data_IF_779618902981
#
_entry.id   IF_779618902981
#
_cell.length_a   1.000
_cell.length_b   1.000
_cell.length_c   1.000
_cell.angle_alpha   90.00
_cell.angle_beta   90.00
_cell.angle_gamma   90.00
#
_symmetry.space_group_name_H-M   'P 1'
#
loop_
_entity.id
_entity.type
_entity.pdbx_description
1 polymer ?
#
# COMPACT_ATOMS: atom_id res chain seq x y z
N UNK A 1 23.72 12.25 74.22
CA UNK A 1 23.37 13.57 73.97
C UNK A 1 22.12 14.05 73.58
N UNK A 2 21.80 14.87 74.53
CA UNK A 2 20.62 15.74 74.90
C UNK A 2 19.14 15.30 74.27
N UNK A 3 18.21 14.91 74.95
CA UNK A 3 17.38 14.45 76.15
C UNK A 3 16.56 15.95 75.73
N UNK A 4 15.54 15.26 76.61
CA UNK A 4 13.69 16.25 76.70
C UNK A 4 14.19 17.30 77.30
N UNK A 5 12.95 18.08 77.03
CA UNK A 5 12.19 18.93 78.05
C UNK A 5 12.23 20.11 78.45
N UNK A 6 11.08 20.99 77.93
CA UNK A 6 10.15 21.82 79.39
C UNK A 6 9.07 22.49 78.92
N UNK A 7 8.13 23.07 79.65
CA UNK A 7 6.92 23.64 79.14
C UNK A 7 6.94 25.10 79.55
N UNK A 8 5.69 26.06 78.43
CA UNK A 8 5.62 26.79 79.46
C UNK A 8 3.93 27.35 78.30
N UNK A 9 2.76 27.36 79.12
CA UNK A 9 1.50 28.08 78.62
C UNK A 9 1.70 29.49 78.81
N UNK A 10 1.12 30.11 77.43
CA UNK A 10 0.63 31.07 77.53
C UNK A 10 -0.58 31.75 76.10
N UNK A 11 -0.83 33.35 76.41
CA UNK A 11 -2.32 32.84 76.80
C UNK A 11 -3.04 33.28 75.17
N UNK A 12 -4.75 32.78 75.47
CA UNK A 12 -5.44 32.90 73.97
C UNK A 12 -5.26 34.27 73.56
N UNK A 13 -5.44 34.90 72.03
CA UNK A 13 -5.66 35.62 71.38
C UNK A 13 -7.20 35.32 70.68
N UNK A 14 -7.76 35.91 70.81
CA UNK A 14 -9.06 36.04 69.85
C UNK A 14 -8.89 36.53 68.74
N UNK A 15 -8.83 35.91 67.64
CA UNK A 15 -8.14 36.59 66.27
C UNK A 15 -10.08 36.19 65.36
N UNK A 16 -10.54 37.11 64.79
CA UNK A 16 -12.16 37.04 63.84
C UNK A 16 -11.55 36.10 63.05
N UNK A 17 -13.19 35.85 62.50
CA UNK A 17 -13.12 34.79 61.73
C UNK A 17 -13.78 35.78 60.48
N UNK A 18 -12.37 36.37 59.67
CA UNK A 18 -12.69 36.87 58.19
C UNK A 18 -12.99 35.77 57.50
N UNK A 19 -14.01 35.84 56.79
CA UNK A 19 -14.59 34.77 56.11
C UNK A 19 -14.31 35.08 54.54
N UNK A 20 -12.87 34.42 54.16
CA UNK A 20 -12.32 34.87 52.64
C UNK A 20 -13.39 34.76 51.58
N UNK A 21 -14.42 35.26 51.09
CA UNK A 21 -14.81 34.51 49.86
C UNK A 21 -13.75 34.60 48.81
N UNK A 22 -13.70 33.42 48.91
CA UNK A 22 -12.81 33.10 47.79
C UNK A 22 -13.71 32.47 46.11
N UNK A 23 -13.70 33.53 45.81
CA UNK A 23 -14.46 33.65 44.07
C UNK A 23 -13.24 33.01 43.04
N UNK A 24 -14.59 31.37 43.31
CA UNK A 24 -13.70 30.28 42.21
C UNK A 24 -13.88 30.82 40.78
N UNK A 25 -12.92 31.49 40.15
CA UNK A 25 -12.69 32.20 39.01
C UNK A 25 -13.07 30.72 38.08
N UNK A 26 -14.09 30.45 37.51
CA UNK A 26 -14.24 29.04 36.94
C UNK A 26 -13.14 29.87 35.61
N UNK A 27 -12.40 28.85 35.51
CA UNK A 27 -11.72 28.92 33.81
C UNK A 27 -12.47 28.26 33.31
N UNK A 28 -13.60 28.85 32.49
CA UNK A 28 -13.96 28.57 31.13
C UNK A 28 -12.74 27.70 30.30
N UNK A 29 -12.70 26.68 30.70
CA UNK A 29 -11.78 25.79 29.49
C UNK A 29 -12.40 26.00 28.21
N UNK A 30 -11.48 26.75 27.33
CA UNK A 30 -12.39 27.06 25.90
C UNK A 30 -12.68 25.39 25.27
N UNK A 31 -13.62 24.71 25.17
CA UNK A 31 -13.80 23.64 24.13
C UNK A 31 -12.84 23.81 23.20
N UNK A 32 -11.99 23.10 22.84
CA UNK A 32 -11.29 22.92 21.43
C UNK A 32 -13.00 22.70 20.16
N UNK A 33 -12.94 23.78 19.44
CA UNK A 33 -13.22 23.64 18.35
C UNK A 33 -13.09 22.61 17.52
N UNK A 34 -14.66 21.33 16.79
CA UNK A 34 -14.02 19.80 16.06
C UNK A 34 -13.00 20.25 15.34
N UNK A 35 -11.43 19.96 15.19
CA UNK A 35 -10.89 20.38 14.14
C UNK A 35 -11.99 19.38 12.61
N UNK A 36 -12.11 20.64 12.03
CA UNK A 36 -12.53 19.25 10.47
C UNK A 36 -11.27 18.75 10.09
N UNK A 37 -12.17 17.52 9.72
CA UNK A 37 -11.60 16.30 9.66
C UNK A 37 -10.72 17.04 8.11
N UNK A 38 -9.58 16.40 8.12
CA UNK A 38 -8.06 16.77 7.44
C UNK A 38 -8.31 16.22 6.14
N UNK A 39 -9.21 16.89 4.75
CA UNK A 39 -9.41 15.90 3.55
C UNK A 39 -7.63 15.11 3.62
N UNK A 40 -7.89 13.84 3.02
CA UNK A 40 -6.64 13.78 2.28
C UNK A 40 -6.09 14.11 1.39
N UNK A 41 -5.14 14.85 0.59
CA UNK A 41 -4.68 15.26 -0.31
C UNK A 41 -4.46 14.81 -1.44
N UNK A 42 -4.75 15.54 -2.52
CA UNK A 42 -4.57 14.61 -3.82
C UNK A 42 -3.51 15.52 -4.64
N UNK A 43 -2.71 14.41 -5.52
CA UNK A 43 -1.49 15.03 -5.90
C UNK A 43 -1.74 14.55 -7.35
N UNK A 44 -0.75 15.29 -8.59
CA UNK A 44 -0.83 14.72 -9.91
C UNK A 44 1.19 14.09 -10.03
N UNK A 45 0.85 13.66 -10.84
CA UNK A 45 1.83 13.11 -11.12
C UNK A 45 2.11 13.27 -12.65
N UNK A 46 3.76 13.64 -13.17
CA UNK A 46 4.05 14.08 -13.87
C UNK A 46 4.86 12.82 -14.38
N UNK A 47 4.73 12.82 -16.40
CA UNK A 47 5.28 11.91 -16.89
C UNK A 47 6.47 12.18 -17.58
N UNK A 48 7.90 10.76 -16.69
CA UNK A 48 9.36 11.00 -17.19
C UNK A 48 9.42 10.63 -18.29
N UNK A 49 8.78 9.66 -18.40
CA UNK A 49 9.45 8.63 -19.64
C UNK A 49 7.98 7.26 -19.90
N UNK A 50 7.86 7.23 -21.35
CA UNK A 50 7.27 6.11 -21.52
C UNK A 50 8.21 5.19 -22.14
N UNK A 51 7.49 3.58 -22.08
CA UNK A 51 8.22 2.82 -22.49
C UNK A 51 7.55 1.60 -23.07
N UNK A 52 7.34 1.09 -24.23
CA UNK A 52 6.66 -0.30 -24.62
C UNK A 52 6.27 -0.96 -23.71
N UNK A 53 5.13 -1.37 -23.94
CA UNK A 53 4.41 -2.48 -22.89
C UNK A 53 3.24 -3.15 -23.90
N UNK A 54 3.31 -4.25 -23.37
CA UNK A 54 2.50 -5.66 -24.13
C UNK A 54 1.22 -5.57 -24.27
N UNK A 55 0.56 -4.96 -25.39
CA UNK A 55 -1.14 -5.11 -25.51
C UNK A 55 -1.54 -5.89 -25.25
N UNK A 56 -1.50 -7.35 -25.00
CA UNK A 56 -2.03 -8.79 -24.83
C UNK A 56 -1.87 -9.03 -23.25
N UNK A 57 -0.64 -8.17 -22.71
CA UNK A 57 -0.79 -8.58 -20.93
C UNK A 57 -2.31 -7.58 -20.42
N UNK A 58 -2.63 -8.85 -19.42
CA UNK A 58 -3.45 -8.44 -18.76
C UNK A 58 -2.70 -8.23 -17.54
N UNK A 59 -2.51 -7.29 -16.80
CA UNK A 59 -1.24 -6.93 -16.13
C UNK A 59 -2.21 -7.47 -14.60
N UNK A 60 -1.19 -7.86 -13.58
CA UNK A 60 -2.24 -8.15 -12.00
C UNK A 60 -1.14 -7.98 -11.09
N UNK A 61 0.06 -8.15 -11.46
CA UNK A 61 1.17 -7.70 -10.17
C UNK A 61 2.68 -7.23 -11.45
N UNK A 62 2.95 -6.17 -10.96
CA UNK A 62 4.15 -5.57 -11.61
C UNK A 62 5.30 -5.16 -10.16
N UNK A 63 6.67 -5.91 -11.15
CA UNK A 63 8.20 -5.07 -9.53
C UNK A 63 8.97 -4.73 -10.82
N UNK A 64 9.71 -4.23 -10.02
CA UNK A 64 11.24 -4.12 -10.26
C UNK A 64 12.37 -4.62 -9.75
N UNK A 65 13.17 -5.35 -10.15
CA UNK A 65 14.14 -6.09 -9.51
C UNK A 65 15.47 -5.91 -10.71
N UNK A 66 16.60 -6.07 -10.45
CA UNK A 66 17.73 -6.03 -10.80
C UNK A 66 17.83 -5.88 -12.44
N UNK A 67 17.47 -4.78 -12.63
CA UNK A 67 17.72 -3.84 -14.14
C UNK A 67 16.64 -4.46 -14.63
N UNK A 68 15.34 -5.00 -14.41
CA UNK A 68 14.43 -5.87 -15.67
C UNK A 68 13.20 -5.67 -14.47
N UNK A 69 11.85 -5.33 -14.94
CA UNK A 69 10.32 -5.35 -15.13
C UNK A 69 10.48 -7.14 -14.75
N UNK A 70 9.66 -7.38 -13.74
CA UNK A 70 9.08 -9.21 -13.74
C UNK A 70 7.65 -8.36 -13.54
N UNK A 71 6.60 -8.94 -14.71
CA UNK A 71 4.64 -9.12 -14.66
C UNK A 71 4.17 -10.39 -14.24
N UNK A 72 3.01 -9.94 -13.44
CA UNK A 72 2.26 -11.87 -13.44
C UNK A 72 0.64 -10.67 -14.41
N UNK A 73 0.02 -11.95 -15.19
CA UNK A 73 -0.77 -11.61 -16.15
C UNK A 73 -1.76 -12.34 -15.96
N UNK A 74 -3.19 -12.00 -15.70
CA UNK A 74 -3.62 -12.52 -15.84
C UNK A 74 -4.73 -13.29 -16.97
N UNK A 75 -6.14 -13.46 -16.67
CA UNK A 75 -6.96 -14.58 -17.51
C UNK A 75 -6.47 -16.06 -17.74
N UNK A 76 -7.71 -16.47 -17.62
CA UNK A 76 -7.96 -18.19 -18.37
C UNK A 76 -6.99 -18.24 -19.58
N UNK A 77 -5.93 -19.53 -19.16
CA UNK A 77 -5.14 -20.26 -19.97
C UNK A 77 -4.32 -19.20 -20.69
N UNK A 78 -4.25 -18.01 -20.50
CA UNK A 78 -3.16 -17.10 -20.39
C UNK A 78 -2.12 -16.25 -20.03
N UNK A 79 -2.80 -16.80 -18.49
CA UNK A 79 -1.43 -16.12 -17.32
C UNK A 79 -0.63 -16.73 -17.18
N UNK A 80 0.50 -15.79 -16.92
CA UNK A 80 1.98 -16.49 -16.45
C UNK A 80 2.35 -15.11 -15.92
N UNK A 81 4.08 -15.61 -15.42
CA UNK A 81 4.83 -14.64 -15.30
C UNK A 81 6.16 -14.57 -15.54
N UNK A 82 6.29 -13.43 -16.01
CA UNK A 82 7.22 -13.26 -17.07
C UNK A 82 8.52 -12.09 -16.32
N UNK A 83 9.65 -11.84 -16.91
CA UNK A 83 11.02 -11.05 -16.65
C UNK A 83 10.80 -10.24 -18.31
N UNK A 84 10.48 -8.85 -18.54
CA UNK A 84 10.30 -8.00 -19.39
C UNK A 84 11.57 -6.54 -18.71
N UNK A 85 12.11 -6.79 -20.47
CA UNK A 85 12.88 -5.67 -20.32
C UNK A 85 12.60 -4.48 -20.29
N UNK A 86 13.37 -3.37 -19.71
CA UNK A 86 12.35 -1.63 -20.08
C UNK A 86 12.39 -1.31 -21.11
N UNK A 87 13.24 -0.97 -21.62
CA UNK A 87 13.65 -0.56 -22.79
C UNK A 87 13.09 -0.54 -24.43
N UNK A 88 12.39 -2.33 -24.29
CA UNK A 88 11.73 -2.40 -25.69
C UNK A 88 10.51 -3.45 -25.40
N UNK A 89 10.46 -3.37 -24.02
CA UNK A 89 9.19 -4.36 -23.94
C UNK A 89 9.37 -5.71 -24.20
N UNK A 90 10.88 -6.64 -24.29
CA UNK A 90 10.99 -7.48 -24.67
C UNK A 90 10.54 -8.88 -23.60
N UNK A 91 9.84 -9.81 -23.76
CA UNK A 91 9.84 -10.91 -22.82
C UNK A 91 10.93 -11.61 -22.61
N UNK A 92 11.96 -11.36 -21.71
CA UNK A 92 13.22 -11.82 -21.39
C UNK A 92 12.91 -13.24 -20.72
N UNK A 93 12.31 -13.32 -20.37
CA UNK A 93 12.16 -15.10 -19.59
C UNK A 93 10.35 -15.57 -19.39
N UNK A 94 9.90 -16.44 -18.95
CA UNK A 94 8.61 -16.57 -18.67
C UNK A 94 8.32 -18.01 -18.40
N UNK A 95 7.03 -18.22 -17.81
CA UNK A 95 6.60 -19.66 -17.04
C UNK A 95 5.24 -19.31 -16.83
N UNK A 96 4.74 -19.95 -17.85
CA UNK A 96 3.14 -20.45 -17.39
C UNK A 96 2.57 -20.88 -16.03
N UNK A 97 1.54 -19.57 -15.71
CA UNK A 97 0.49 -20.69 -14.73
C UNK A 97 -0.29 -22.10 -15.17
N UNK A 98 -0.82 -22.31 -14.50
CA UNK A 98 -2.03 -23.36 -15.09
C UNK A 98 -3.02 -23.09 -15.86
N UNK A 99 -3.69 -23.66 -16.65
CA UNK A 99 -4.38 -23.04 -17.70
C UNK A 99 -5.68 -22.93 -16.83
N UNK A 100 -6.22 -23.61 -15.97
CA UNK A 100 -7.42 -23.62 -15.01
C UNK A 100 -7.46 -22.47 -14.24
N UNK A 101 -5.92 -21.21 -14.15
CA UNK A 101 -6.21 -20.87 -13.26
C UNK A 101 -5.42 -19.33 -13.60
N UNK A 102 -6.18 -18.33 -12.59
CA UNK A 102 -5.99 -17.10 -12.82
C UNK A 102 -4.93 -16.18 -11.97
N UNK A 103 -3.84 -15.78 -13.23
CA UNK A 103 -2.45 -14.86 -12.51
C UNK A 103 -2.86 -13.92 -11.59
N UNK A 104 -2.51 -13.40 -10.46
CA UNK A 104 -2.72 -12.31 -9.87
C UNK A 104 -1.75 -11.70 -9.48
N UNK A 105 -1.41 -10.65 -8.17
CA UNK A 105 -0.26 -9.74 -7.80
C UNK A 105 1.29 -10.78 -7.30
N UNK A 106 2.05 -10.26 -7.78
CA UNK A 106 3.52 -10.98 -7.77
C UNK A 106 4.15 -9.37 -6.63
N UNK A 107 4.90 -10.52 -5.86
CA UNK A 107 5.93 -10.06 -4.88
C UNK A 107 7.16 -10.64 -5.13
N UNK A 108 8.15 -10.03 -4.83
CA UNK A 108 10.15 -10.59 -4.54
C UNK A 108 10.21 -10.66 -2.90
N UNK A 109 10.50 -12.26 -2.59
CA UNK A 109 10.65 -12.34 -1.52
C UNK A 109 12.22 -13.27 -1.30
N UNK A 110 13.15 -12.31 -1.74
CA UNK A 110 14.85 -13.16 -0.82
C UNK A 110 14.94 -12.83 -2.66
N UNK A 111 15.29 -14.32 -3.19
CA UNK A 111 15.45 -14.80 -4.12
C UNK A 111 14.69 -15.54 -5.23
N UNK A 112 13.22 -15.44 -4.66
CA UNK A 112 12.05 -15.86 -5.07
C UNK A 112 10.98 -14.77 -5.22
N UNK A 113 10.22 -15.07 -6.42
CA UNK A 113 9.12 -14.40 -6.69
C UNK A 113 7.76 -15.27 -6.32
N UNK A 114 6.70 -14.55 -5.43
CA UNK A 114 5.78 -15.35 -4.85
C UNK A 114 4.60 -14.54 -6.27
N UNK A 115 3.88 -15.24 -6.55
CA UNK A 115 2.19 -15.06 -7.54
C UNK A 115 1.29 -15.44 -6.90
N UNK A 116 -0.03 -14.57 -6.47
CA UNK A 116 -1.24 -15.40 -6.21
C UNK A 116 -2.09 -15.99 -7.21
N UNK A 117 -3.19 -15.98 -6.87
CA UNK A 117 -3.92 -16.65 -8.20
C UNK A 117 -5.65 -16.13 -7.41
N UNK A 118 -6.28 -15.66 -8.55
CA UNK A 118 -7.38 -15.05 -7.98
C UNK A 118 -8.45 -15.72 -6.73
N UNK A 119 -9.18 -16.62 -7.13
CA UNK A 119 -9.96 -17.57 -6.31
C UNK A 119 -9.30 -18.97 -6.07
N UNK A 120 -8.15 -19.30 -6.69
CA UNK A 120 -7.78 -21.07 -6.49
C UNK A 120 -7.04 -21.00 -4.84
N UNK A 121 -6.65 -19.69 -4.29
CA UNK A 121 -5.71 -19.78 -2.67
C UNK A 121 -4.56 -20.55 -3.25
N UNK A 122 -3.95 -20.23 -4.31
CA UNK A 122 -2.29 -20.55 -4.66
C UNK A 122 -1.62 -19.62 -5.00
N UNK A 123 -0.64 -19.80 -4.16
CA UNK A 123 0.47 -18.82 -4.43
C UNK A 123 1.74 -19.38 -4.80
N UNK A 124 2.16 -19.37 -6.27
CA UNK A 124 2.93 -19.94 -6.86
C UNK A 124 4.59 -19.21 -6.06
N UNK A 125 5.84 -20.36 -6.21
CA UNK A 125 6.91 -19.86 -6.04
C UNK A 125 7.55 -19.74 -7.40
N UNK A 126 8.28 -18.67 -7.69
CA UNK A 126 9.30 -19.14 -8.55
C UNK A 126 11.09 -18.53 -8.29
N UNK A 127 11.73 -19.24 -9.29
CA UNK A 127 12.86 -18.80 -8.72
C UNK A 127 12.92 -17.51 -9.85
N UNK A 128 13.79 -16.02 -9.03
CA UNK A 128 13.91 -14.87 -9.77
C UNK A 128 14.57 -15.16 -10.65
N UNK A 129 15.23 -15.96 -10.78
CA UNK A 129 16.35 -15.33 -12.20
C UNK A 129 16.09 -16.58 -13.11
N UNK A 130 15.75 -17.35 -13.32
CA UNK A 130 15.23 -18.76 -14.47
C UNK A 130 13.64 -18.76 -14.58
N UNK A 131 12.82 -18.06 -13.46
CA UNK A 131 11.46 -18.38 -13.11
C UNK A 131 11.15 -19.83 -13.10
N UNK A 132 11.71 -20.85 -12.99
CA UNK A 132 11.76 -22.17 -12.83
C UNK A 132 10.68 -22.52 -11.82
N UNK A 133 9.35 -23.09 -11.73
CA UNK A 133 8.97 -23.50 -10.63
C UNK A 133 9.29 -23.82 -9.20
N UNK A 134 9.67 -23.60 -7.82
CA UNK A 134 9.74 -23.57 -6.82
C UNK A 134 8.72 -24.32 -5.82
N UNK A 135 7.80 -24.42 -6.01
CA UNK A 135 6.61 -24.92 -5.17
C UNK A 135 5.36 -24.29 -4.95
N UNK A 136 4.76 -24.32 -4.41
CA UNK A 136 3.39 -23.23 -3.89
C UNK A 136 2.88 -23.13 -2.47
N UNK A 137 2.16 -22.22 -2.46
CA UNK A 137 1.49 -22.44 -0.88
C UNK A 137 0.28 -22.20 -0.96
N UNK A 138 -0.48 -22.29 0.00
CA UNK A 138 -1.97 -22.31 0.17
C UNK A 138 -2.36 -21.59 1.11
N UNK A 139 -3.36 -20.07 0.35
CA UNK A 139 -4.02 -19.08 0.89
C UNK A 139 -5.12 -18.80 1.40
N UNK A 140 -6.09 -18.48 2.07
CA UNK A 140 -7.45 -18.31 2.31
C UNK A 140 -7.76 -16.85 1.72
N UNK A 141 -9.21 -17.33 0.99
CA UNK A 141 -9.52 -15.77 0.56
C UNK A 141 -9.43 -15.42 -1.03
N UNK A 142 -9.67 -14.34 -1.38
CA UNK A 142 -8.98 -13.82 -2.99
C UNK A 142 -7.67 -13.64 -2.99
N UNK A 143 -6.83 -13.45 -4.08
CA UNK A 143 -5.53 -12.71 -4.48
C UNK A 143 -5.58 -11.84 -5.39
N UNK A 144 -5.56 -10.64 -4.69
CA UNK A 144 -5.02 -9.40 -5.81
C UNK A 144 -3.96 -8.99 -5.69
N UNK A 145 -3.81 -7.55 -5.08
CA UNK A 145 -2.34 -7.13 -5.38
C UNK A 145 -0.75 -8.37 -4.43
N UNK A 146 0.26 -8.30 -4.42
CA UNK A 146 0.76 -8.41 -3.33
C UNK A 146 2.23 -7.53 -3.88
N UNK A 147 2.47 -7.30 -2.62
CA UNK A 147 4.11 -6.40 -2.05
C UNK A 147 4.70 -7.30 -1.56
N UNK A 148 6.31 -6.43 -0.91
CA UNK A 148 6.83 -7.34 0.29
C UNK A 148 7.01 -5.82 0.92
N UNK A 149 6.93 -5.42 2.25
CA UNK A 149 7.86 -4.68 3.23
C UNK A 149 9.03 -5.28 3.77
N UNK A 150 9.73 -5.96 2.84
CA UNK A 150 10.79 -6.74 3.72
C UNK A 150 11.09 -7.50 4.97
N UNK A 151 9.89 -7.60 5.33
CA UNK A 151 9.62 -8.51 7.34
C UNK A 151 8.19 -9.34 6.60
N UNK A 152 7.43 -8.97 6.06
CA UNK A 152 6.29 -9.34 5.42
C UNK A 152 5.95 -9.69 4.48
N UNK A 153 4.79 -10.48 3.54
CA UNK A 153 3.85 -10.34 2.22
C UNK A 153 2.66 -9.26 2.25
N UNK A 154 2.37 -8.42 1.59
CA UNK A 154 1.05 -7.46 2.10
C UNK A 154 0.31 -7.93 0.76
N UNK A 155 -1.19 -8.39 1.52
CA UNK A 155 -1.78 -9.16 -0.06
C UNK A 155 -3.14 -8.04 0.37
N UNK A 156 -3.62 -7.70 -1.06
CA UNK A 156 -5.02 -6.93 -1.21
C UNK A 156 -5.72 -8.68 -1.84
N UNK A 157 -7.18 -8.08 -1.56
CA UNK A 157 -8.26 -9.06 -1.80
C UNK A 157 -9.34 -8.21 -2.22
N UNK A 158 -9.36 -7.08 -2.87
CA UNK A 158 -10.41 -6.60 -2.92
C UNK A 158 -11.45 -6.04 -2.13
N UNK A 159 -11.21 -5.99 -0.63
CA UNK A 159 -11.86 -5.36 0.59
C UNK A 159 -11.00 -4.47 0.56
N UNK A 160 -11.57 -3.80 1.86
CA UNK A 160 -11.03 -2.73 2.84
C UNK A 160 -9.57 -2.84 3.66
N UNK A 161 -9.25 -4.16 3.34
CA UNK A 161 -8.13 -4.46 4.31
C UNK A 161 -6.75 -4.83 3.43
N UNK A 162 -5.81 -4.31 4.50
CA UNK A 162 -4.30 -5.55 3.46
C UNK A 162 -4.04 -6.30 4.73
N UNK A 163 -3.90 -7.97 4.29
CA UNK A 163 -3.10 -8.96 4.85
C UNK A 163 -2.12 -8.55 4.96
N UNK A 164 -1.59 -9.17 5.83
CA UNK A 164 0.25 -9.32 6.45
C UNK A 164 0.01 -10.95 6.13
N UNK A 165 0.83 -11.09 5.55
CA UNK A 165 1.13 -12.96 5.70
C UNK A 165 2.69 -13.59 5.83
N UNK A 166 2.62 -14.26 6.49
CA UNK A 166 3.93 -15.10 6.37
C UNK A 166 4.56 -15.17 5.17
N UNK A 167 6.52 -14.55 4.95
CA UNK A 167 6.67 -14.96 3.49
C UNK A 167 7.07 -16.32 3.23
N UNK A 168 6.85 -16.92 4.34
CA UNK A 168 7.65 -18.92 3.78
C UNK A 168 6.03 -19.55 3.79
N UNK A 169 5.24 -19.32 4.74
CA UNK A 169 4.10 -19.83 5.30
C UNK A 169 2.94 -19.62 4.06
N UNK A 170 2.41 -18.02 3.67
CA UNK A 170 1.78 -17.16 3.49
C UNK A 170 -0.35 -17.17 4.73
N UNK A 171 1.03 -17.99 5.62
CA UNK A 171 -0.47 -17.92 7.14
C UNK A 171 -0.79 -16.80 7.20
N UNK A 172 -2.13 -15.98 7.67
CA UNK A 172 -2.13 -14.96 7.93
C UNK A 172 -1.57 -14.35 9.19
N UNK A 173 -1.13 -13.19 9.28
CA UNK A 173 -0.34 -13.03 10.71
C UNK A 173 -1.71 -11.74 10.96
N UNK A 174 -2.12 -10.85 10.21
CA UNK A 174 -2.79 -9.49 10.93
C UNK A 174 -3.08 -8.95 9.52
N UNK A 175 -4.41 -8.20 9.99
CA UNK A 175 -5.19 -7.57 8.65
C UNK A 175 -5.27 -6.27 9.54
N UNK A 176 -5.36 -5.48 8.28
CA UNK A 176 -5.30 -4.16 8.14
C UNK A 176 -6.70 -3.27 7.75
N UNK A 177 -7.45 -2.54 8.34
CA UNK A 177 -8.11 -1.97 7.68
C UNK A 177 -7.62 -0.25 7.07
N UNK A 178 -8.12 -0.27 5.75
CA UNK A 178 -7.61 0.57 4.82
C UNK A 178 -9.24 1.35 5.00
N UNK A 179 -8.46 3.17 5.46
CA UNK A 179 -9.59 4.15 5.59
C UNK A 179 -9.03 5.35 4.55
N UNK A 180 -9.90 6.02 3.90
CA UNK A 180 -9.96 7.49 3.44
C UNK A 180 -10.62 8.27 3.97
N UNK A 181 -10.60 9.15 4.70
CA UNK A 181 -11.07 10.56 5.37
C UNK A 181 -12.12 9.79 6.14
N UNK A 182 -11.64 8.62 6.94
CA UNK A 182 -12.22 7.78 8.24
C UNK A 182 -13.60 6.70 7.31
N UNK A 183 -13.48 6.64 6.38
CA UNK A 183 -14.38 5.60 5.94
C UNK A 183 -13.73 4.44 5.09
N UNK A 184 -13.93 3.65 5.01
CA UNK A 184 -13.13 2.01 4.48
C UNK A 184 -13.06 2.48 2.84
N UNK A 185 -12.07 2.18 2.93
CA UNK A 185 -11.68 2.29 0.96
C UNK A 185 -11.47 0.89 0.62
N UNK A 186 -12.36 0.35 -0.73
CA UNK A 186 -12.16 -1.04 -1.05
C UNK A 186 -11.64 -0.73 -2.15
N UNK A 187 -12.10 -1.95 -3.21
CA UNK A 187 -11.24 -2.15 -4.01
C UNK A 187 -10.01 -2.14 -4.62
N UNK A 188 -9.10 -2.64 -3.71
CA UNK A 188 -7.72 -2.44 -3.28
C UNK A 188 -7.05 -3.38 -4.22
N UNK A 189 -6.43 -2.73 -5.22
CA UNK A 189 -5.99 -4.00 -6.34
C UNK A 189 -4.63 -3.96 -6.06
N UNK A 190 -3.82 -3.99 -7.39
CA UNK A 190 -2.01 -4.15 -7.74
C UNK A 190 -1.61 -2.71 -6.41
N UNK A 191 -0.16 -3.51 -5.31
CA UNK A 191 0.68 -3.00 -4.78
C UNK A 191 1.98 -2.96 -4.87
N UNK A 192 2.10 -1.79 -4.20
CA UNK A 192 3.56 -1.41 -4.33
C UNK A 192 4.28 -0.71 -2.92
N UNK A 193 5.59 -1.21 -2.52
CA UNK A 193 6.01 -0.80 -1.05
C UNK A 193 7.07 0.14 -1.17
N UNK A 194 6.60 1.48 -0.92
CA UNK A 194 7.84 2.66 -1.40
C UNK A 194 7.97 3.67 -0.19
N UNK A 195 9.16 3.79 0.05
CA UNK A 195 9.38 4.49 0.64
C UNK A 195 9.19 4.45 2.41
N UNK A 196 8.39 3.33 2.43
CA UNK A 196 7.99 2.77 4.03
C UNK A 196 6.40 2.53 3.80
N UNK A 197 5.51 3.55 2.37
CA UNK A 197 4.14 3.39 2.42
C UNK A 197 3.95 2.34 1.38
N UNK A 198 2.52 1.97 1.46
CA UNK A 198 2.10 1.21 0.42
C UNK A 198 1.47 1.94 -0.47
N UNK A 199 1.87 1.98 -1.89
CA UNK A 199 1.09 2.53 -2.94
C UNK A 199 0.20 1.19 -3.15
N UNK A 200 -0.84 1.77 -3.57
CA UNK A 200 -2.03 0.65 -4.20
C UNK A 200 -2.95 1.31 -5.35
N UNK A 201 -2.76 0.62 -6.26
CA UNK A 201 -3.87 0.58 -7.63
C UNK A 201 -6.00 0.56 -6.56
N UNK A 202 -6.53 1.75 -7.00
CA UNK A 202 -8.13 1.82 -6.56
C UNK A 202 -8.85 1.47 -8.63
N UNK A 203 -9.45 0.02 -8.49
CA UNK A 203 -10.06 -1.11 -9.37
C UNK A 203 -10.84 0.00 -9.92
N UNK A 204 -10.73 -0.18 -11.48
CA UNK A 204 -11.90 0.92 -12.92
C UNK A 204 -11.37 2.50 -12.01
N UNK A 205 -10.24 2.86 -11.23
CA UNK A 205 -10.26 4.21 -10.89
C UNK A 205 -9.00 4.48 -12.09
N UNK A 206 -8.82 5.98 -12.24
CA UNK A 206 -7.53 6.56 -12.66
C UNK A 206 -6.75 7.10 -10.91
N UNK A 207 -6.90 7.10 -9.77
CA UNK A 207 -6.11 7.01 -8.65
C UNK A 207 -5.44 6.02 -8.42
N UNK A 208 -4.24 6.23 -7.86
CA UNK A 208 -3.24 5.37 -6.77
C UNK A 208 -3.36 6.08 -5.42
N UNK A 209 -3.52 4.76 -4.30
CA UNK A 209 -3.59 5.36 -2.77
C UNK A 209 -2.09 5.17 -2.11
N UNK A 210 -2.01 6.12 -1.70
CA UNK A 210 -1.11 6.27 -0.47
C UNK A 210 -0.91 5.98 1.10
N UNK A 211 -1.18 4.54 1.38
CA UNK A 211 -1.66 4.49 2.59
C UNK A 211 -0.08 4.06 3.63
N UNK A 212 -0.75 4.36 4.55
CA UNK A 212 0.25 4.00 6.25
C UNK A 212 -0.27 2.57 6.62
N UNK A 213 1.15 1.47 6.18
CA UNK A 213 0.89 0.48 6.58
C UNK A 213 0.74 0.04 7.89
N UNK A 214 0.88 0.69 8.51
CA UNK A 214 0.99 0.52 10.06
C UNK A 214 -0.73 0.88 10.85
N UNK A 215 -1.29 1.74 10.32
CA UNK A 215 -2.49 2.41 10.41
C UNK A 215 -3.77 2.43 9.55
N UNK A 216 -3.35 1.86 8.76
CA UNK A 216 -4.60 1.86 7.09
C UNK A 216 -5.06 2.61 6.60
N UNK A 217 -4.63 4.41 7.13
CA UNK A 217 -4.68 5.26 6.78
C UNK A 217 -4.36 5.80 5.25
N UNK A 218 -4.98 6.17 4.18
CA UNK A 218 -4.75 7.04 3.11
C UNK A 218 -4.41 8.47 3.40
N UNK A 219 -3.06 8.28 3.34
CA UNK A 219 -2.13 9.52 3.61
C UNK A 219 -1.85 10.64 2.34
N UNK A 220 -2.39 10.21 1.16
CA UNK A 220 -2.37 10.90 -0.25
C UNK A 220 -3.08 10.08 -1.01
N UNK A 221 -3.99 10.85 -2.40
CA UNK A 221 -4.05 10.39 -3.31
C UNK A 221 -3.10 10.90 -4.16
N UNK A 222 -2.90 10.03 -5.56
CA UNK A 222 -2.07 10.28 -6.96
C UNK A 222 -2.88 10.35 -7.93
N UNK A 223 -3.64 11.38 -8.53
CA UNK A 223 -4.20 11.45 -9.49
C UNK A 223 -3.61 10.71 -10.73
N UNK A 224 -3.40 10.11 -11.82
CA UNK A 224 -3.04 9.57 -12.83
C UNK A 224 -4.47 9.58 -14.09
N UNK A 225 -5.41 10.19 -13.45
CA UNK A 225 -6.10 10.20 -14.54
C UNK A 225 -6.03 10.86 -15.88
N UNK A 226 -5.00 11.75 -16.23
CA UNK A 226 -4.33 12.20 -17.40
C UNK A 226 -3.38 11.28 -18.27
N UNK A 227 -3.30 9.86 -17.32
CA UNK A 227 -2.67 8.63 -18.04
C UNK A 227 -3.69 8.03 -18.83
N UNK A 228 -4.60 7.71 -17.85
CA UNK A 228 -6.09 6.36 -18.42
C UNK A 228 -6.32 7.49 -19.68
N UNK A 229 -6.11 8.82 -19.89
CA UNK A 229 -6.92 9.52 -21.14
C UNK A 229 -5.85 9.56 -21.72
N UNK A 230 -4.71 9.42 -21.70
CA UNK A 230 -3.58 9.15 -22.87
C UNK A 230 -3.69 8.43 -23.56
N UNK A 231 -4.11 6.86 -22.53
CA UNK A 231 -4.24 5.84 -23.49
C UNK A 231 -5.26 5.24 -24.62
N UNK A 232 -6.25 6.05 -23.52
CA UNK A 232 -7.58 5.65 -24.51
C UNK A 232 -7.91 5.02 -24.70
N UNK A 233 -8.33 3.72 -23.97
CA UNK A 233 -8.64 2.54 -24.25
C UNK A 233 -9.88 2.66 -24.24
N UNK A 234 -10.09 1.26 -25.32
CA UNK A 234 -11.94 1.20 -25.63
C UNK A 234 -12.47 -0.08 -24.93
N UNK A 235 -11.59 -0.85 -24.81
CA UNK A 235 -11.76 -2.16 -23.64
C UNK A 235 -11.77 -1.48 -22.02
N UNK A 236 -13.40 -1.95 -21.65
CA UNK A 236 -13.58 -1.50 -19.69
C UNK A 236 -12.92 -2.17 -19.17
N UNK A 237 -12.07 -3.01 -19.60
CA UNK A 237 -10.96 -4.28 -18.60
C UNK A 237 -9.67 -3.20 -18.64
N UNK A 238 -9.32 -2.20 -19.70
CA UNK A 238 -8.24 -1.90 -20.08
C UNK A 238 -7.67 -0.66 -18.86
N UNK A 239 -8.18 -1.07 -17.67
CA UNK A 239 -7.57 -0.23 -16.28
C UNK A 239 -6.25 -0.22 -16.11
N UNK A 240 -6.05 0.81 -15.20
CA UNK A 240 -4.88 1.18 -14.24
C UNK A 240 -4.55 0.02 -13.56
N UNK A 241 -3.34 -0.08 -13.19
CA UNK A 241 -2.84 -1.81 -12.61
C UNK A 241 -1.62 -1.88 -13.08
N UNK A 242 -0.91 -2.30 -11.91
CA UNK A 242 0.09 -2.00 -11.85
C UNK A 242 1.24 -1.15 -11.68
N UNK A 243 2.36 -1.52 -10.52
CA UNK A 243 2.91 -0.12 -9.92
C UNK A 243 4.54 -0.95 -9.54
N UNK A 244 5.36 -0.39 -10.04
CA UNK A 244 6.51 -0.87 -10.17
C UNK A 244 8.08 0.24 -8.98
N UNK A 245 8.55 -0.01 -8.15
CA UNK A 245 9.43 0.99 -7.90
C UNK A 245 11.01 0.16 -7.35
N UNK A 246 12.11 1.28 -8.46
CA UNK A 246 13.57 0.98 -8.75
C UNK A 246 13.75 1.61 -7.27
N UNK A 247 14.21 1.04 -6.34
CA UNK A 247 14.25 1.67 -5.19
C UNK A 247 15.85 2.47 -5.50
N UNK A 248 16.59 2.16 -6.40
CA UNK A 248 18.07 2.34 -6.31
C UNK A 248 18.31 3.68 -6.89
N UNK A 249 17.48 3.71 -8.15
CA UNK A 249 17.31 4.94 -8.77
C UNK A 249 16.36 6.38 -8.29
N UNK A 250 15.84 5.65 -7.90
CA UNK A 250 14.29 6.10 -7.31
C UNK A 250 13.23 6.16 -8.43
N UNK A 251 12.69 5.64 -9.22
CA UNK A 251 12.60 5.49 -10.25
C UNK A 251 10.70 4.74 -10.09
N UNK A 252 9.56 5.78 -10.01
CA UNK A 252 8.51 4.86 -10.21
C UNK A 252 7.67 4.59 -11.24
N UNK A 253 7.14 3.25 -11.69
CA UNK A 253 6.58 3.08 -13.03
C UNK A 253 5.48 2.32 -12.51
N UNK A 254 4.54 2.85 -13.59
CA UNK A 254 3.10 2.62 -13.81
C UNK A 254 2.75 2.25 -15.08
N UNK A 255 1.21 1.34 -15.26
CA UNK A 255 0.95 0.81 -16.53
C UNK A 255 -0.14 0.12 -15.83
N UNK A 256 -0.85 -0.85 -17.26
CA UNK A 256 -2.12 -0.76 -17.02
C UNK A 256 -2.62 -2.34 -17.75
N UNK A 257 -3.54 -3.06 -17.58
CA UNK A 257 -4.36 -4.27 -18.14
C UNK A 257 -4.33 -3.51 -19.75
N UNK A 258 -3.50 -4.33 -20.74
CA UNK A 258 -3.56 -4.09 -22.27
C UNK A 258 -2.79 -3.09 -22.37
N UNK A 259 -2.12 -2.67 -21.50
CA UNK A 259 -2.04 -0.55 -21.90
C UNK A 259 -0.74 -0.42 -23.03
N UNK A 260 -0.86 -0.49 -24.07
CA UNK A 260 0.58 -0.37 -24.84
C UNK A 260 1.69 0.66 -24.21
N UNK A 261 1.58 1.40 -23.39
CA UNK A 261 2.58 2.01 -22.90
C UNK A 261 2.92 1.67 -21.39
N UNK A 262 3.96 1.62 -20.22
CA UNK A 262 3.90 1.79 -19.71
C UNK A 262 4.92 3.17 -18.87
N UNK A 263 4.51 4.42 -18.28
CA UNK A 263 5.10 5.37 -17.60
C UNK A 263 5.86 5.36 -16.53
N UNK A 264 7.06 5.97 -16.77
CA UNK A 264 8.24 6.50 -15.82
C UNK A 264 7.45 7.45 -14.94
N UNK A 265 6.72 7.77 -13.64
CA UNK A 265 6.44 9.14 -13.06
C UNK A 265 7.32 9.37 -12.08
N UNK A 266 6.57 10.95 -11.64
CA UNK A 266 7.42 11.46 -10.68
C UNK A 266 6.35 12.24 -10.05
N UNK A 267 5.79 11.94 -8.84
CA UNK A 267 4.49 12.29 -7.93
C UNK A 267 5.19 13.75 -7.28
N UNK A 268 3.91 14.92 -7.65
CA UNK A 268 4.10 16.12 -7.41
C UNK A 268 5.21 16.25 -5.59
N UNK A 269 6.07 17.11 -5.20
CA UNK A 269 6.29 17.41 -3.94
C UNK A 269 5.15 18.43 -3.24
N UNK A 270 3.99 18.72 -3.89
CA UNK A 270 2.80 19.79 -3.25
C UNK A 270 1.48 18.95 -3.33
N UNK A 271 0.82 19.00 -2.80
CA UNK A 271 -0.64 18.85 -3.62
C UNK A 271 -1.06 19.67 -4.40
N UNK A 272 -2.56 19.58 -5.15
CA UNK A 272 -3.12 20.29 -6.05
C UNK A 272 -3.89 20.96 -5.25
#
# INVERSE_FOLDING_TARGET
MIAAGFALAGPAVLVSSSSLSSAAQAGQGAVAAPREPTRVPVFSATIVARYPHDRTAFTEGLLWHDGALYESTGQERQSDVRRVSLKDGKILAKARIDPAQFGEGLALWKDQLVSLTWHDGIAHRWDVRTLKPKGQNRYTGEGWGLTSDGVSLLQSDGSSEIISRDPLTLAERKRVAVTIDGRPLRDINELEYVHGALLANVWHTGFLVRIDPATGKVTAVIDLRPLVAEIAATDPEAVLNGIAWDAKADRLFVTGKYWPTLFEIKIAATPQ
#
